data_IF_010765643999
#
_entry.id   IF_010765643999
#
_cell.length_a   1.000
_cell.length_b   1.000
_cell.length_c   1.000
_cell.angle_alpha   90.00
_cell.angle_beta   90.00
_cell.angle_gamma   90.00
#
_symmetry.space_group_name_H-M   'P 1'
#
loop_
_entity.id
_entity.type
_entity.pdbx_description
1 polymer ?
#
# COMPACT_ATOMS: atom_id res chain seq x y z
N UNK A 1 1.92 -18.49 -11.08
CA UNK A 1 1.56 -19.79 -10.25
C UNK A 1 3.04 -19.73 -9.24
N UNK A 2 4.19 -19.33 -9.94
CA UNK A 2 5.26 -19.59 -8.56
C UNK A 2 4.95 -18.37 -7.69
N UNK A 3 4.48 -17.35 -7.91
CA UNK A 3 4.47 -16.17 -7.11
C UNK A 3 3.26 -16.40 -5.86
N UNK A 4 2.16 -17.16 -6.31
CA UNK A 4 1.71 -17.19 -5.68
C UNK A 4 1.94 -18.23 -4.13
N UNK A 5 2.70 -18.89 -4.49
CA UNK A 5 3.31 -20.27 -3.62
C UNK A 5 4.36 -19.49 -2.78
N UNK A 6 5.33 -18.10 -3.33
CA UNK A 6 6.03 -17.68 -2.28
C UNK A 6 5.12 -16.71 -1.27
N UNK A 7 4.38 -16.56 -2.22
CA UNK A 7 3.55 -15.24 -0.57
C UNK A 7 2.56 -16.17 -0.35
N UNK A 8 2.26 -17.48 -0.36
CA UNK A 8 1.69 -18.23 0.91
C UNK A 8 2.36 -18.64 1.62
N UNK A 9 3.65 -18.90 1.54
CA UNK A 9 4.70 -19.72 2.11
C UNK A 9 4.82 -18.33 3.60
N UNK A 10 5.56 -17.23 2.87
CA UNK A 10 6.19 -15.99 3.50
C UNK A 10 4.60 -15.55 4.12
N UNK A 11 3.47 -15.53 4.37
CA UNK A 11 2.42 -14.96 4.76
C UNK A 11 1.66 -16.05 5.54
N UNK A 12 1.00 -16.80 5.08
CA UNK A 12 0.68 -18.25 5.97
C UNK A 12 1.54 -18.84 7.07
N UNK A 13 2.39 -19.61 6.30
CA UNK A 13 3.48 -20.67 7.04
C UNK A 13 4.00 -19.55 7.98
N UNK A 14 4.59 -18.69 7.69
CA UNK A 14 5.47 -17.33 8.23
C UNK A 14 4.92 -16.38 9.60
N UNK A 15 3.24 -16.18 8.84
CA UNK A 15 2.88 -15.33 9.55
C UNK A 15 2.13 -16.39 10.84
N UNK A 16 1.80 -17.85 10.79
CA UNK A 16 1.36 -18.99 11.85
C UNK A 16 2.27 -18.74 12.59
N UNK A 17 3.86 -19.03 12.25
CA UNK A 17 4.92 -19.32 12.87
C UNK A 17 5.32 -18.10 13.98
N UNK A 18 5.06 -16.81 13.52
CA UNK A 18 5.44 -15.61 14.22
C UNK A 18 4.18 -15.27 14.96
N UNK A 19 2.86 -15.69 14.71
CA UNK A 19 1.71 -15.89 15.78
C UNK A 19 1.86 -16.74 16.59
N UNK A 20 2.70 -17.97 16.63
CA UNK A 20 3.28 -18.92 17.73
C UNK A 20 3.85 -18.96 18.59
N UNK A 21 5.33 -18.07 17.95
CA UNK A 21 6.29 -17.74 18.64
C UNK A 21 5.29 -16.58 19.99
N UNK A 22 4.72 -15.40 19.04
CA UNK A 22 4.24 -13.78 19.82
C UNK A 22 4.09 -14.94 20.87
N UNK A 23 3.10 -15.35 20.79
CA UNK A 23 1.88 -16.09 21.87
C UNK A 23 2.38 -17.04 22.75
N UNK A 24 3.22 -17.93 22.30
CA UNK A 24 3.99 -18.90 23.47
C UNK A 24 4.88 -17.64 24.07
N UNK A 25 6.24 -16.94 23.45
CA UNK A 25 7.00 -16.28 23.81
C UNK A 25 6.54 -15.42 24.73
N UNK A 26 4.88 -14.52 24.87
CA UNK A 26 4.90 -13.52 25.92
C UNK A 26 3.57 -14.26 26.88
N UNK A 27 3.18 -15.65 26.89
CA UNK A 27 2.54 -16.55 27.75
C UNK A 27 4.03 -16.96 28.59
N UNK A 28 4.95 -17.46 28.26
CA UNK A 28 5.85 -17.98 29.19
C UNK A 28 6.69 -16.53 29.72
N UNK A 29 6.88 -15.45 29.49
CA UNK A 29 7.43 -14.32 29.65
C UNK A 29 6.29 -13.75 31.00
N UNK A 30 5.15 -13.83 30.78
CA UNK A 30 3.97 -13.48 31.66
C UNK A 30 3.83 -14.22 32.56
N UNK A 31 4.07 -16.05 32.94
CA UNK A 31 3.83 -16.97 33.64
C UNK A 31 5.01 -16.92 34.31
N UNK A 32 6.16 -17.32 33.99
CA UNK A 32 6.96 -17.77 34.35
C UNK A 32 8.22 -16.95 34.39
N UNK A 33 8.25 -15.68 34.15
CA UNK A 33 9.56 -14.47 33.67
C UNK A 33 10.02 -14.28 32.95
N UNK A 34 11.13 -13.62 33.08
CA UNK A 34 12.09 -13.60 31.75
C UNK A 34 12.86 -13.64 31.85
N UNK A 35 13.06 -15.12 30.91
CA UNK A 35 13.79 -15.69 30.79
C UNK A 35 14.05 -15.47 28.94
N UNK A 36 15.76 -15.84 29.03
CA UNK A 36 16.71 -15.32 27.50
C UNK A 36 15.87 -15.70 26.14
N UNK A 37 15.41 -17.24 26.70
CA UNK A 37 14.84 -18.00 25.30
C UNK A 37 13.01 -17.44 24.99
N UNK A 38 12.43 -17.08 25.83
CA UNK A 38 11.30 -16.41 25.67
C UNK A 38 11.52 -15.08 25.49
N UNK A 39 11.97 -13.79 26.27
CA UNK A 39 12.31 -12.51 25.21
C UNK A 39 13.06 -12.80 23.61
N UNK A 40 13.76 -13.32 23.35
CA UNK A 40 14.49 -13.65 21.92
C UNK A 40 13.53 -14.03 21.07
N UNK A 41 12.56 -14.99 21.11
CA UNK A 41 11.90 -15.82 20.36
C UNK A 41 10.31 -14.36 20.17
N UNK A 42 10.40 -13.83 21.47
CA UNK A 42 9.07 -12.60 21.46
C UNK A 42 9.62 -11.49 20.34
N UNK A 43 10.48 -11.18 20.83
CA UNK A 43 11.76 -10.22 20.12
C UNK A 43 11.64 -10.56 18.84
N UNK A 44 12.32 -11.49 18.17
CA UNK A 44 11.99 -11.94 16.55
C UNK A 44 11.17 -11.93 16.24
N UNK A 45 9.74 -12.53 16.97
CA UNK A 45 8.29 -12.58 16.11
C UNK A 45 8.12 -11.50 15.84
N UNK A 46 8.19 -10.30 16.88
CA UNK A 46 7.67 -9.05 16.60
C UNK A 46 8.42 -7.99 15.87
N UNK A 47 9.37 -8.42 15.42
CA UNK A 47 10.21 -7.97 14.76
C UNK A 47 9.88 -7.90 12.95
N UNK A 48 9.90 -9.82 13.29
CA UNK A 48 8.79 -10.10 11.14
C UNK A 48 7.67 -9.38 11.62
N UNK A 49 6.96 -9.46 12.47
CA UNK A 49 5.87 -8.57 12.40
C UNK A 49 5.60 -6.91 12.24
N UNK A 50 6.32 -6.41 12.30
CA UNK A 50 6.97 -4.62 11.81
C UNK A 50 7.92 -4.52 10.50
N UNK A 51 8.34 -5.79 10.51
CA UNK A 51 8.96 -5.97 9.16
C UNK A 51 8.43 -5.51 8.10
N UNK A 52 7.37 -7.36 8.30
CA UNK A 52 6.35 -7.22 7.27
C UNK A 52 5.47 -6.71 6.90
N UNK A 53 4.61 -5.75 8.12
CA UNK A 53 3.74 -4.93 8.10
C UNK A 53 4.76 -3.64 7.43
N UNK A 54 5.65 -2.95 8.04
CA UNK A 54 6.58 -1.82 7.50
C UNK A 54 6.51 -2.25 5.77
N UNK A 55 7.06 -3.51 5.28
CA UNK A 55 7.27 -3.46 3.56
C UNK A 55 5.81 -3.52 3.36
N UNK A 56 4.98 -3.97 3.56
CA UNK A 56 3.44 -3.74 2.74
C UNK A 56 2.72 -2.34 3.10
N UNK A 57 3.54 -1.52 4.02
CA UNK A 57 2.98 -0.34 4.34
C UNK A 57 4.04 0.70 3.35
N UNK A 58 5.58 0.37 3.52
CA UNK A 58 6.17 0.88 2.61
C UNK A 58 5.66 0.85 0.70
N UNK A 59 5.23 -0.48 0.15
CA UNK A 59 4.35 -0.64 -0.79
C UNK A 59 3.35 -0.10 -1.09
N UNK A 60 2.72 0.21 -0.09
CA UNK A 60 0.98 1.25 -0.07
C UNK A 60 1.77 2.90 -0.36
N UNK A 61 2.74 3.35 0.26
CA UNK A 61 2.91 4.23 0.11
C UNK A 61 3.79 4.67 -0.95
N UNK A 62 4.49 4.03 -1.61
CA UNK A 62 5.14 3.96 -3.13
C UNK A 62 3.80 4.31 -3.93
N UNK A 63 3.02 3.50 -3.98
CA UNK A 63 1.88 3.45 -5.05
C UNK A 63 1.25 4.38 -4.86
N UNK A 64 0.72 5.15 -3.51
CA UNK A 64 0.09 6.24 -3.28
C UNK A 64 0.79 7.14 -3.63
N UNK A 65 2.14 7.53 -3.62
CA UNK A 65 2.61 8.70 -4.06
C UNK A 65 2.75 8.76 -5.51
N UNK A 66 3.19 7.43 -6.24
CA UNK A 66 3.08 7.52 -7.94
C UNK A 66 1.74 7.87 -8.45
N UNK A 67 0.33 7.43 -7.66
CA UNK A 67 -0.85 7.94 -7.68
C UNK A 67 -1.11 9.55 -7.57
N UNK A 68 -0.52 9.76 -6.66
CA UNK A 68 -0.85 11.30 -6.28
C UNK A 68 0.29 12.62 -7.36
N UNK A 69 1.38 11.73 -7.38
CA UNK A 69 1.73 12.63 -8.55
C UNK A 69 1.23 12.71 -9.54
N UNK A 70 1.08 11.86 -10.51
CA UNK A 70 0.41 11.59 -11.64
C UNK A 70 -0.89 12.14 -11.96
N UNK A 71 -2.16 12.60 -10.38
CA UNK A 71 -3.23 13.30 -10.48
C UNK A 71 -3.20 14.70 -10.31
N UNK A 72 -1.15 15.19 -9.96
CA UNK A 72 -1.16 16.48 -10.04
C UNK A 72 -0.95 16.79 -11.39
N UNK A 73 -0.73 16.24 -12.38
CA UNK A 73 0.50 16.43 -13.37
C UNK A 73 -0.90 16.48 -14.54
N UNK A 74 -2.42 16.09 -14.09
CA UNK A 74 -3.83 16.63 -14.82
C UNK A 74 -4.10 18.31 -14.74
N UNK A 75 -3.41 19.17 -13.88
CA UNK A 75 -3.72 20.10 -13.94
C UNK A 75 -3.25 20.66 -14.89
N UNK A 76 -4.36 21.54 -15.48
CA UNK A 76 -4.63 22.13 -17.35
C UNK A 76 -2.95 22.70 -17.17
N UNK A 77 -2.19 22.34 -18.06
CA UNK A 77 -0.93 22.76 -18.95
C UNK A 77 -0.64 24.36 -18.91
N UNK A 78 -0.23 25.07 -18.57
CA UNK A 78 -0.17 26.79 -18.70
C UNK A 78 0.35 26.83 -20.09
N UNK A 79 -0.79 27.73 -20.77
CA UNK A 79 -0.02 28.09 -22.45
C UNK A 79 1.48 28.91 -22.40
N UNK A 80 2.17 28.36 -23.43
CA UNK A 80 3.26 28.53 -23.88
C UNK A 80 3.62 30.17 -23.95
N UNK A 81 4.39 30.53 -23.23
CA UNK A 81 5.11 31.59 -22.95
C UNK A 81 4.81 33.09 -23.92
N UNK A 82 5.23 32.35 -25.51
CA UNK A 82 4.99 32.59 -26.50
C UNK A 82 4.03 32.56 -27.36
N UNK A 83 2.71 32.40 -26.78
CA UNK A 83 1.46 31.89 -27.09
C UNK A 83 1.43 33.02 -28.30
N UNK A 84 1.34 34.65 -27.77
CA UNK A 84 1.05 35.77 -28.88
C UNK A 84 2.06 35.95 -29.89
N UNK A 85 3.25 35.29 -30.33
CA UNK A 85 3.85 35.20 -30.92
C UNK A 85 4.28 34.30 -32.04
N UNK A 86 3.35 33.30 -31.91
CA UNK A 86 3.35 31.73 -32.57
C UNK A 86 2.33 32.50 -34.06
N UNK A 87 2.88 31.39 -35.16
CA UNK A 87 2.23 31.80 -36.31
C UNK A 87 0.94 31.06 -35.86
N UNK A 88 -0.12 31.09 -36.92
CA UNK A 88 -1.74 30.28 -36.55
C UNK A 88 -1.13 29.27 -36.81
N UNK A 89 -0.55 28.43 -37.53
CA UNK A 89 -0.41 26.70 -37.93
C UNK A 89 0.25 26.31 -36.33
N UNK A 90 1.00 27.05 -35.97
CA UNK A 90 1.78 26.90 -34.52
C UNK A 90 0.90 26.75 -33.46
N UNK A 91 -0.04 28.54 -33.32
CA UNK A 91 -0.96 28.09 -32.31
C UNK A 91 -2.23 26.95 -32.40
N UNK A 92 -2.54 26.37 -33.75
CA UNK A 92 -2.98 25.22 -34.14
C UNK A 92 -2.51 23.95 -33.23
N UNK A 93 -0.88 23.58 -33.84
CA UNK A 93 -1.04 22.35 -33.20
C UNK A 93 -0.52 22.65 -32.00
N UNK A 94 0.01 23.43 -31.65
CA UNK A 94 0.15 23.55 -30.15
C UNK A 94 -0.96 23.43 -29.10
N UNK A 95 -2.10 24.13 -29.51
CA UNK A 95 -3.25 23.85 -29.00
C UNK A 95 -4.07 22.68 -28.99
N UNK A 96 -4.24 21.63 -30.70
CA UNK A 96 -4.63 20.53 -30.44
C UNK A 96 -3.66 19.26 -29.35
N UNK A 97 -2.24 19.41 -29.19
CA UNK A 97 -1.12 18.64 -28.34
C UNK A 97 -1.69 19.23 -27.36
N UNK A 98 -2.32 20.41 -26.71
CA UNK A 98 -2.98 20.47 -25.52
C UNK A 98 -4.18 19.95 -24.77
N UNK A 99 -4.96 20.09 -26.21
CA UNK A 99 -6.34 19.63 -25.56
C UNK A 99 -6.70 18.13 -25.92
N UNK A 100 -5.49 17.50 -26.69
CA UNK A 100 -5.28 15.87 -26.93
C UNK A 100 -4.82 15.46 -25.29
N UNK A 101 -3.46 16.20 -24.62
CA UNK A 101 -3.03 15.73 -23.30
C UNK A 101 -4.48 16.14 -22.31
N UNK A 102 -4.73 16.87 -22.10
CA UNK A 102 -6.22 17.15 -21.54
C UNK A 102 -6.90 15.90 -21.47
N UNK A 103 -7.39 15.36 -22.91
CA UNK A 103 -8.30 13.93 -22.76
C UNK A 103 -7.28 12.94 -22.74
N UNK A 104 -6.56 12.70 -22.55
CA UNK A 104 -5.33 11.55 -22.10
C UNK A 104 -5.43 11.74 -20.24
N UNK A 105 -5.45 12.59 -19.81
CA UNK A 105 -5.16 13.19 -18.27
C UNK A 105 -6.84 12.97 -17.29
N UNK A 106 -7.48 14.12 -17.86
CA UNK A 106 -8.71 14.12 -17.59
C UNK A 106 -9.63 13.29 -17.97
N UNK A 107 -10.37 13.03 -19.24
CA UNK A 107 -11.49 12.69 -20.24
C UNK A 107 -11.70 13.21 -20.82
N UNK A 108 -11.63 15.03 -20.31
CA UNK A 108 -12.55 15.71 -20.90
C UNK A 108 -11.83 16.62 -22.17
N UNK A 109 -12.71 16.60 -23.02
CA UNK A 109 -12.77 16.92 -24.73
C UNK A 109 -12.61 18.37 -24.10
N UNK A 110 -11.28 18.96 -24.28
CA UNK A 110 -10.88 20.29 -24.82
C UNK A 110 -11.14 20.70 -26.01
N UNK A 111 -10.89 21.89 -25.73
CA UNK A 111 -11.36 22.68 -27.06
C UNK A 111 -9.96 23.26 -27.48
N UNK A 112 -9.53 23.36 -28.71
CA UNK A 112 -8.57 24.09 -29.58
C UNK A 112 -8.68 25.50 -30.47
N UNK A 113 -7.77 25.62 -30.80
CA UNK A 113 -7.76 27.52 -31.92
C UNK A 113 -7.25 27.02 -33.12
N UNK A 114 -8.35 26.93 -33.92
CA UNK A 114 -8.15 26.51 -35.39
C UNK A 114 -7.23 27.71 -36.17
N UNK A 115 -6.43 27.36 -37.62
CA UNK A 115 -6.08 28.39 -38.19
C UNK A 115 -6.50 29.73 -38.83
N UNK A 116 -7.74 29.26 -38.60
CA UNK A 116 -8.94 30.30 -38.62
C UNK A 116 -9.70 31.38 -37.81
N UNK A 117 -8.44 30.75 -36.42
CA UNK A 117 -8.58 31.71 -35.03
C UNK A 117 -10.25 31.28 -34.32
N UNK A 118 -10.64 30.09 -35.12
CA UNK A 118 -12.20 29.37 -34.23
C UNK A 118 -12.04 28.63 -33.64
N UNK A 119 -12.56 28.41 -32.44
CA UNK A 119 -12.47 27.74 -30.98
C UNK A 119 -13.42 26.24 -31.85
N UNK A 120 -12.64 24.91 -31.93
CA UNK A 120 -12.95 24.07 -32.38
C UNK A 120 -12.83 22.83 -31.22
N UNK A 121 -13.61 21.76 -30.76
CA UNK A 121 -13.56 20.80 -29.83
C UNK A 121 -12.83 19.93 -30.31
N UNK A 122 -11.71 18.83 -29.47
CA UNK A 122 -11.41 18.01 -30.11
C UNK A 122 -11.89 16.65 -30.20
N UNK A 123 -11.87 16.63 -31.66
CA UNK A 123 -11.89 15.03 -31.65
C UNK A 123 -11.14 13.91 -31.68
N UNK A 124 -10.99 13.29 -30.40
CA UNK A 124 -9.98 12.23 -30.23
C UNK A 124 -10.01 10.98 -30.90
N UNK A 125 -9.08 10.21 -31.87
CA UNK A 125 -8.86 9.17 -32.74
C UNK A 125 -8.79 7.86 -31.69
N UNK A 126 -8.87 7.13 -32.73
CA UNK A 126 -9.39 5.16 -31.93
C UNK A 126 -7.80 5.09 -30.95
N UNK A 127 -6.87 5.40 -31.52
CA UNK A 127 -4.90 5.73 -30.92
C UNK A 127 -5.42 6.28 -29.30
N UNK A 128 -5.62 7.45 -29.53
CA UNK A 128 -6.13 8.12 -28.05
C UNK A 128 -7.41 7.64 -27.53
N UNK A 129 -7.97 7.35 -27.35
CA UNK A 129 -8.63 6.56 -26.84
C UNK A 129 -8.44 4.75 -26.27
N UNK A 130 -7.62 3.79 -26.75
CA UNK A 130 -6.66 2.90 -26.41
C UNK A 130 -5.44 3.59 -25.59
N UNK A 131 -5.25 4.49 -25.94
CA UNK A 131 -3.71 5.40 -25.06
C UNK A 131 -4.64 5.48 -23.50
N UNK A 132 -5.65 5.79 -23.79
CA UNK A 132 -6.30 6.61 -22.45
C UNK A 132 -7.05 5.31 -21.82
N UNK A 133 -7.38 4.39 -22.11
CA UNK A 133 -8.05 2.90 -21.86
C UNK A 133 -6.80 2.39 -21.03
N UNK A 134 -5.64 1.97 -21.47
CA UNK A 134 -4.44 1.70 -20.76
C UNK A 134 -3.89 2.69 -19.89
N UNK A 135 -4.46 3.97 -19.40
CA UNK A 135 -3.70 4.78 -18.38
C UNK A 135 -4.72 4.11 -17.31
N UNK A 136 -6.20 4.41 -17.88
CA UNK A 136 -7.30 4.36 -16.80
C UNK A 136 -7.19 2.52 -16.07
N UNK A 137 -6.56 2.07 -16.88
CA UNK A 137 -6.61 0.56 -16.34
C UNK A 137 -5.37 0.37 -15.58
N UNK A 138 -4.78 0.88 -15.96
CA UNK A 138 -2.87 0.71 -15.52
C UNK A 138 -3.32 1.83 -13.27
N UNK A 139 -4.12 2.45 -13.71
CA UNK A 139 -4.46 3.69 -12.91
C UNK A 139 -5.40 2.26 -11.62
N UNK A 140 -6.42 1.97 -12.22
CA UNK A 140 -7.13 0.90 -11.17
C UNK A 140 -6.34 0.18 -10.71
N UNK A 141 -5.65 -0.79 -11.11
CA UNK A 141 -4.72 -1.59 -11.08
C UNK A 141 -4.04 -1.13 -9.81
N UNK A 142 -3.17 -0.13 -9.86
CA UNK A 142 -2.72 0.61 -8.73
C UNK A 142 -2.99 0.49 -7.71
N UNK A 143 -4.66 1.55 -7.76
CA UNK A 143 -5.10 1.44 -6.82
C UNK A 143 -5.70 0.28 -6.21
N UNK A 144 -6.11 -0.99 -6.84
CA UNK A 144 -6.27 -2.27 -6.12
C UNK A 144 -5.30 -2.37 -4.99
N UNK A 145 -4.01 -2.59 -5.91
CA UNK A 145 -2.71 -3.32 -5.35
C UNK A 145 -2.52 -2.25 -4.20
N UNK A 146 -2.76 -1.01 -4.29
CA UNK A 146 -2.57 -0.04 -2.94
C UNK A 146 -3.25 -0.28 -1.57
N UNK A 147 -4.72 -0.45 -2.26
CA UNK A 147 -5.74 -1.40 -1.08
C UNK A 147 -5.09 -2.43 -0.83
N UNK A 148 -4.74 -3.29 -1.09
CA UNK A 148 -4.38 -4.65 -1.03
C UNK A 148 -3.05 -4.71 0.37
N UNK A 149 -2.34 -4.10 -0.24
CA UNK A 149 -1.03 -3.66 0.29
C UNK A 149 -1.28 -2.96 1.32
N UNK A 150 -2.38 -2.00 1.71
CA UNK A 150 -2.94 -1.60 3.41
C UNK A 150 -3.29 -2.73 3.95
N UNK A 151 -3.95 -3.01 3.47
CA UNK A 151 -4.90 -4.31 4.56
C UNK A 151 -3.68 -5.00 4.93
N UNK A 152 -2.77 -5.83 4.26
CA UNK A 152 -1.45 -6.51 4.31
C UNK A 152 -1.06 -5.49 5.75
N UNK A 153 -0.67 -4.46 5.58
CA UNK A 153 0.00 -3.72 6.09
C UNK A 153 -0.64 -3.83 7.64
N UNK A 154 -2.11 -3.45 7.68
CA UNK A 154 -2.85 -3.52 8.86
C UNK A 154 -2.79 -5.14 9.44
N UNK A 155 -2.92 -5.99 8.67
CA UNK A 155 -3.23 -7.13 9.48
C UNK A 155 -2.18 -7.96 10.33
N UNK A 156 -0.66 -7.43 9.89
CA UNK A 156 0.17 -7.78 10.50
C UNK A 156 0.38 -7.45 12.48
N UNK A 157 0.31 -6.16 12.39
CA UNK A 157 0.08 -5.80 13.91
C UNK A 157 -1.23 -6.41 14.41
N UNK A 158 -1.99 -6.30 13.23
CA UNK A 158 -3.20 -6.95 14.13
C UNK A 158 -3.22 -8.35 14.78
N UNK A 159 -2.79 -9.22 13.94
CA UNK A 159 -2.27 -10.45 14.39
C UNK A 159 -1.27 -10.78 15.45
N UNK A 160 -0.46 -9.86 15.64
CA UNK A 160 0.36 -9.52 16.44
C UNK A 160 0.19 -8.85 17.79
N UNK A 161 -1.05 -7.95 17.45
CA UNK A 161 -1.43 -7.77 19.06
C UNK A 161 -2.42 -8.77 19.64
N UNK A 162 -3.43 -9.57 18.87
CA UNK A 162 -3.93 -10.67 19.11
C UNK A 162 -2.54 -11.34 19.52
N UNK A 163 -1.76 -12.49 19.27
CA UNK A 163 -1.53 -13.14 19.52
C UNK A 163 -0.44 -12.81 21.41
N UNK A 164 0.04 -11.58 21.50
CA UNK A 164 0.48 -11.14 22.89
C UNK A 164 -1.04 -11.07 23.96
N UNK A 165 -2.50 -10.68 23.44
CA UNK A 165 -3.60 -10.75 24.42
C UNK A 165 -3.55 -12.07 24.50
N UNK A 166 -3.67 -12.85 23.73
CA UNK A 166 -3.63 -13.99 23.90
C UNK A 166 -2.54 -14.98 24.97
N UNK A 167 -1.58 -14.73 24.44
CA UNK A 167 -0.85 -15.24 25.33
C UNK A 167 -0.17 -14.36 26.71
N UNK A 168 -0.84 -13.03 27.17
CA UNK A 168 -1.43 -12.83 28.62
C UNK A 168 -2.30 -13.50 28.99
N UNK A 169 -3.36 -13.59 28.21
CA UNK A 169 -4.68 -14.04 28.91
C UNK A 169 -4.65 -15.28 29.70
N UNK A 170 -4.42 -16.29 28.81
CA UNK A 170 -3.90 -17.48 28.82
C UNK A 170 -2.49 -18.42 30.23
N UNK A 171 -1.92 -17.04 30.75
CA UNK A 171 -0.81 -16.54 31.18
C UNK A 171 -1.71 -16.21 32.84
N UNK A 172 -2.91 -15.52 32.87
CA UNK A 172 -3.30 -15.07 34.22
C UNK A 172 -4.15 -16.42 34.32
N UNK A 173 -4.41 -17.77 33.53
CA UNK A 173 -4.87 -18.16 34.59
C UNK A 173 -4.35 -19.65 35.23
N UNK A 174 -2.83 -19.10 35.26
CA UNK A 174 -2.19 -19.71 36.10
C UNK A 174 -1.93 -19.02 37.32
N UNK A 175 -2.25 -17.81 37.92
CA UNK A 175 -2.62 -17.57 39.23
C UNK A 175 -3.59 -18.19 39.91
N UNK A 176 -3.21 -19.14 40.50
CA UNK A 176 -3.69 -20.20 41.85
C UNK A 176 -3.15 -21.53 42.15
N UNK A 177 -1.46 -21.03 42.03
CA UNK A 177 -1.08 -22.05 42.59
C UNK A 177 -1.12 -21.80 44.05
N UNK A 178 -1.89 -22.71 45.10
CA UNK A 178 -1.98 -22.50 46.62
C UNK A 178 -0.71 -21.97 47.14
N UNK A 179 -0.97 -21.13 48.13
CA UNK A 179 0.66 -20.74 49.45
C UNK A 179 1.24 -21.87 50.00
N UNK A 180 0.36 -23.07 50.32
CA UNK A 180 0.78 -24.26 51.26
C UNK A 180 1.68 -25.37 50.77
N UNK A 181 2.83 -24.65 50.40
CA UNK A 181 3.81 -26.02 50.74
C UNK A 181 4.33 -26.15 51.77
N UNK A 182 4.07 -26.42 53.06
CA UNK A 182 4.96 -26.70 54.13
C UNK A 182 6.22 -27.24 53.90
N UNK A 183 7.33 -26.43 54.71
CA UNK A 183 8.46 -27.26 54.75
C UNK A 183 8.48 -28.52 55.33
N UNK A 184 8.78 -29.50 55.02
CA UNK A 184 8.76 -30.90 55.39
C UNK A 184 9.88 -31.92 54.95
N UNK A 185 11.07 -31.92 56.25
CA UNK A 185 11.70 -32.92 56.45
C UNK A 185 11.90 -34.29 55.11
N UNK A 186 13.16 -34.34 54.77
CA UNK A 186 13.91 -35.87 54.60
C UNK A 186 15.51 -35.47 53.98
#
# INVERSE_FOLDING_TARGET
MIESWVDFVFNVIGGATAFLCLFDGTRRLCAYGVHGKAVLMTVLAAGICALYGGFAYWKYSDLKATLSMNQRKAAASPLPANWGRLSPEKKEVASVGRARRTFMESGTLASYVDRSGGTRTLAPTQEDLMRRERAVAYYARAEYSARGSLAEALLWPIIGLVAVLFGILMSLEKVSADPTREPGDA
#
